data_IF_273209182927
#
_entry.id   IF_273209182927
#
_cell.length_a   1.000
_cell.length_b   1.000
_cell.length_c   1.000
_cell.angle_alpha   90.00
_cell.angle_beta   90.00
_cell.angle_gamma   90.00
#
_symmetry.space_group_name_H-M   'P 1'
#
loop_
_entity.id
_entity.type
_entity.pdbx_description
1 polymer ?
#
# COMPACT_ATOMS: atom_id res chain seq x y z
N UNK A 1 47.89 -26.09 -1.11
CA UNK A 1 47.22 -25.02 -2.16
C UNK A 1 46.28 -24.44 -0.51
N UNK A 2 46.27 -23.39 -0.23
CA UNK A 2 45.85 -22.80 0.71
C UNK A 2 44.53 -22.18 0.37
N UNK A 3 43.00 -22.44 1.31
CA UNK A 3 42.08 -21.76 1.35
C UNK A 3 41.85 -21.67 2.58
N UNK A 4 41.85 -20.13 3.54
CA UNK A 4 41.40 -19.90 4.14
C UNK A 4 40.16 -19.05 3.87
N UNK A 5 38.88 -19.62 4.11
CA UNK A 5 37.45 -18.97 3.77
C UNK A 5 37.17 -18.54 5.18
N UNK A 6 37.50 -17.48 5.58
CA UNK A 6 37.13 -16.10 6.44
C UNK A 6 35.81 -16.86 6.79
N UNK A 7 35.01 -17.08 8.13
CA UNK A 7 33.63 -17.42 8.26
C UNK A 7 33.19 -15.99 8.67
N UNK A 8 32.55 -15.07 7.89
CA UNK A 8 31.58 -14.04 8.94
C UNK A 8 30.78 -14.69 9.12
N UNK A 9 30.67 -14.74 10.74
CA UNK A 9 30.13 -15.20 11.50
C UNK A 9 28.38 -14.30 11.07
N UNK A 10 27.51 -14.37 10.85
CA UNK A 10 26.02 -14.08 11.12
C UNK A 10 25.52 -13.56 12.29
N UNK A 11 25.82 -12.95 12.71
CA UNK A 11 25.00 -12.09 13.77
C UNK A 11 23.18 -12.51 13.74
N UNK A 12 22.91 -13.23 14.60
CA UNK A 12 21.59 -13.46 14.76
C UNK A 12 20.99 -12.65 15.40
N UNK A 13 20.63 -11.85 14.84
CA UNK A 13 19.62 -10.29 15.85
C UNK A 13 18.32 -11.68 16.34
N UNK A 14 18.65 -12.03 17.68
CA UNK A 14 17.45 -12.53 18.62
C UNK A 14 16.34 -11.79 18.58
N UNK A 15 14.87 -12.31 18.38
CA UNK A 15 14.24 -11.65 18.19
C UNK A 15 13.84 -10.67 19.74
N UNK A 16 13.80 -9.41 20.38
CA UNK A 16 13.66 -9.03 21.09
C UNK A 16 12.64 -9.59 22.23
N UNK A 17 12.92 -10.11 23.24
CA UNK A 17 12.24 -10.51 24.09
C UNK A 17 10.75 -9.25 24.59
N UNK A 18 11.46 -8.07 24.47
CA UNK A 18 10.64 -7.01 24.72
C UNK A 18 11.14 -5.60 24.20
N UNK A 19 10.58 -4.58 24.00
CA UNK A 19 10.99 -3.17 23.50
C UNK A 19 11.68 -2.42 24.37
N UNK A 20 13.25 -2.38 24.25
CA UNK A 20 14.08 -1.19 24.63
C UNK A 20 14.48 -0.18 24.05
N UNK A 21 14.51 0.73 25.06
CA UNK A 21 14.70 2.27 24.98
C UNK A 21 16.00 2.39 25.31
N UNK A 22 16.71 3.07 24.16
CA UNK A 22 18.43 2.63 24.38
C UNK A 22 18.58 4.65 24.16
N UNK A 23 19.68 5.06 24.93
CA UNK A 23 19.91 6.97 24.87
C UNK A 23 21.20 6.94 24.24
N UNK A 24 21.82 7.84 23.37
CA UNK A 24 23.53 7.82 22.81
C UNK A 24 23.53 9.34 22.74
N UNK A 25 24.31 10.13 23.45
CA UNK A 25 24.56 11.48 22.98
C UNK A 25 23.84 12.21 23.61
N UNK A 26 23.00 11.88 24.76
CA UNK A 26 21.26 12.38 25.71
C UNK A 26 20.29 12.52 24.21
N UNK A 27 20.50 11.53 24.01
CA UNK A 27 19.00 11.58 22.21
C UNK A 27 18.40 9.98 22.44
N UNK A 28 17.28 9.88 22.40
CA UNK A 28 16.85 8.33 22.30
C UNK A 28 16.69 7.56 21.10
N UNK A 29 17.65 6.62 20.71
CA UNK A 29 18.01 6.43 19.59
C UNK A 29 16.34 5.51 19.05
N UNK A 30 15.72 5.60 18.09
CA UNK A 30 14.71 5.10 17.53
C UNK A 30 15.10 3.72 17.51
N UNK A 31 14.34 2.84 17.65
CA UNK A 31 13.92 0.95 17.93
C UNK A 31 12.42 1.05 16.91
N UNK A 32 13.28 1.36 15.65
CA UNK A 32 11.98 1.00 14.51
C UNK A 32 10.81 -0.42 14.47
N UNK A 33 11.89 -1.49 14.69
CA UNK A 33 10.73 -2.41 15.24
C UNK A 33 10.00 -2.66 16.02
N UNK A 34 10.45 -2.65 17.24
CA UNK A 34 9.88 -1.90 18.52
C UNK A 34 8.81 -0.62 18.29
N UNK A 35 8.70 0.31 17.52
CA UNK A 35 7.43 0.74 16.96
C UNK A 35 6.84 0.42 16.00
N UNK A 36 6.86 0.17 14.76
CA UNK A 36 6.26 -0.61 14.16
C UNK A 36 5.29 -1.81 14.68
N UNK A 37 5.60 -2.71 15.33
CA UNK A 37 4.77 -3.58 16.29
C UNK A 37 3.66 -2.82 17.27
N UNK A 38 4.57 -1.83 17.83
CA UNK A 38 3.40 -1.02 18.95
C UNK A 38 2.03 -0.69 17.97
N UNK A 39 2.70 0.13 16.62
CA UNK A 39 1.92 1.15 16.15
C UNK A 39 0.61 -0.30 15.03
N UNK A 40 1.19 -1.56 14.88
CA UNK A 40 0.59 -2.65 14.30
C UNK A 40 0.07 -3.43 15.36
N UNK A 41 -0.17 -3.52 16.10
CA UNK A 41 -1.08 -4.38 17.57
C UNK A 41 -1.73 -3.51 18.14
N UNK A 42 -2.67 -2.35 17.21
CA UNK A 42 -3.48 -1.56 18.11
C UNK A 42 -5.01 -2.64 17.94
N UNK A 43 -5.48 -3.31 18.91
CA UNK A 43 -7.05 -3.82 18.35
C UNK A 43 -8.07 -2.90 17.72
N UNK A 44 -8.01 -1.74 17.82
CA UNK A 44 -8.92 -0.67 17.36
C UNK A 44 -8.74 -0.27 15.82
N UNK A 45 -7.36 -0.59 15.43
CA UNK A 45 -6.50 -0.58 13.76
C UNK A 45 -6.90 -1.93 13.58
N UNK A 46 -6.75 -3.07 14.20
CA UNK A 46 -7.08 -4.46 13.37
C UNK A 46 -8.72 -4.73 13.15
N UNK A 47 -9.09 -3.85 13.87
CA UNK A 47 -11.21 -4.11 13.70
C UNK A 47 -10.91 -3.36 12.87
N UNK A 48 -10.54 -2.25 12.43
CA UNK A 48 -10.61 -1.08 11.31
C UNK A 48 -10.45 -1.90 9.86
N UNK A 49 -9.48 -2.78 9.80
CA UNK A 49 -9.28 -2.86 8.88
C UNK A 49 -9.54 -4.16 8.77
N UNK A 50 -10.18 -4.78 9.59
CA UNK A 50 -11.23 -5.73 9.66
C UNK A 50 -12.49 -5.77 8.32
N UNK A 51 -12.83 -4.23 9.18
CA UNK A 51 -14.35 -3.86 8.35
C UNK A 51 -14.21 -3.30 7.31
N UNK A 52 -13.35 -2.62 6.91
CA UNK A 52 -12.47 -2.11 5.58
C UNK A 52 -12.75 -3.27 4.70
N UNK A 53 -12.23 -4.41 4.98
CA UNK A 53 -12.14 -5.24 4.29
C UNK A 53 -13.42 -5.84 3.42
N UNK A 54 -14.30 -5.85 4.54
CA UNK A 54 -15.33 -6.82 4.40
C UNK A 54 -16.48 -5.39 3.49
N UNK A 55 -16.31 -4.41 3.73
CA UNK A 55 -16.46 -3.12 2.74
C UNK A 55 -15.81 -3.18 1.30
N UNK A 56 -14.56 -3.68 1.15
CA UNK A 56 -14.53 -4.12 -0.16
C UNK A 56 -15.07 -5.12 -0.96
N UNK A 57 -15.98 -5.72 -0.16
CA UNK A 57 -16.51 -7.32 -0.79
C UNK A 57 -17.79 -6.70 -1.05
N UNK A 58 -18.05 -5.28 -1.98
CA UNK A 58 -19.15 -5.11 -2.69
C UNK A 58 -19.23 -6.45 -4.28
N UNK A 59 -20.49 -6.81 -4.13
CA UNK A 59 -21.37 -7.85 -5.29
C UNK A 59 -20.73 -7.23 -6.65
N UNK A 60 -20.53 -7.87 -7.54
CA UNK A 60 -20.12 -7.05 -8.96
C UNK A 60 -21.07 -6.46 -9.69
N UNK A 61 -22.58 -6.41 -9.26
CA UNK A 61 -24.09 -5.94 -10.02
C UNK A 61 -23.86 -4.84 -9.14
N UNK A 62 -23.47 -4.59 -8.29
CA UNK A 62 -23.50 -3.35 -7.41
C UNK A 62 -22.13 -2.54 -7.42
N UNK A 63 -21.15 -2.67 -7.58
CA UNK A 63 -19.69 -1.68 -8.17
C UNK A 63 -19.93 -1.03 -9.00
N UNK A 64 -19.65 0.18 -8.82
CA UNK A 64 -19.32 1.13 -9.80
C UNK A 64 -18.51 1.13 -10.43
N UNK A 65 -19.31 1.45 -12.26
CA UNK A 65 -18.80 1.48 -13.91
C UNK A 65 -17.18 1.04 -13.30
N UNK A 66 -16.44 2.20 -13.08
CA UNK A 66 -15.25 2.92 -12.73
C UNK A 66 -14.19 1.64 -12.19
N UNK A 67 -14.43 0.95 -10.94
CA UNK A 67 -14.18 -0.19 -10.34
C UNK A 67 -14.25 -1.63 -10.81
N UNK A 68 -14.92 -1.64 -11.85
CA UNK A 68 -15.04 -3.14 -13.15
C UNK A 68 -14.79 -3.05 -14.28
N UNK A 69 -13.68 -1.90 -14.50
CA UNK A 69 -13.22 -1.46 -15.96
C UNK A 69 -14.25 -1.28 -17.32
N UNK A 70 -15.71 -0.94 -16.75
CA UNK A 70 -16.65 -0.31 -17.54
C UNK A 70 -16.46 0.87 -18.01
N UNK A 71 -17.26 1.16 -19.08
CA UNK A 71 -16.93 2.12 -19.51
C UNK A 71 -17.83 3.38 -18.73
N UNK A 72 -17.14 4.65 -18.53
CA UNK A 72 -17.51 5.96 -17.78
C UNK A 72 -17.57 7.19 -18.16
N UNK A 73 -19.14 7.70 -18.00
CA UNK A 73 -18.52 9.18 -18.44
C UNK A 73 -17.81 10.04 -18.55
N UNK A 74 -17.46 9.53 -17.26
CA UNK A 74 -15.91 10.56 -17.96
C UNK A 74 -14.83 10.22 -18.45
N UNK A 75 -14.25 8.80 -18.36
CA UNK A 75 -13.89 8.36 -19.62
C UNK A 75 -13.53 8.73 -20.85
N UNK A 76 -15.23 8.46 -21.43
CA UNK A 76 -16.16 9.43 -22.51
C UNK A 76 -15.46 10.01 -22.98
N UNK A 77 -15.54 11.22 -21.84
CA UNK A 77 -15.82 12.80 -22.14
C UNK A 77 -14.29 13.07 -22.63
N UNK A 78 -12.82 12.32 -21.67
CA UNK A 78 -11.73 12.25 -22.22
C UNK A 78 -11.53 11.91 -23.75
N UNK A 79 -11.94 10.71 -23.61
CA UNK A 79 -12.22 10.29 -25.21
C UNK A 79 -12.40 11.18 -26.49
N UNK A 80 -13.66 11.76 -25.86
CA UNK A 80 -14.26 12.43 -27.17
C UNK A 80 -14.18 14.19 -27.07
N UNK A 81 -13.35 14.70 -25.61
CA UNK A 81 -12.68 16.43 -25.64
C UNK A 81 -14.27 16.99 -25.91
N UNK A 82 -13.91 18.03 -26.34
CA UNK A 82 -14.91 19.24 -26.45
C UNK A 82 -16.33 18.32 -27.21
N UNK A 83 -15.93 17.78 -28.00
CA UNK A 83 -17.42 17.28 -28.67
C UNK A 83 -18.31 16.08 -28.03
N UNK A 84 -17.86 16.30 -26.64
CA UNK A 84 -18.87 15.47 -25.79
C UNK A 84 -20.19 15.48 -25.61
N UNK A 85 -21.16 14.43 -26.41
CA UNK A 85 -22.59 15.34 -26.11
C UNK A 85 -23.02 15.79 -27.44
N UNK A 86 -22.20 16.00 -28.29
CA UNK A 86 -22.44 16.87 -29.50
C UNK A 86 -22.30 16.15 -30.56
N UNK A 87 -21.39 14.95 -30.94
CA UNK A 87 -20.80 14.69 -31.89
C UNK A 87 -21.11 13.33 -31.51
N UNK A 88 -20.69 11.83 -32.54
CA UNK A 88 -20.15 10.52 -32.00
C UNK A 88 -18.61 10.59 -32.78
N UNK A 89 -17.77 11.52 -33.15
CA UNK A 89 -16.50 11.64 -33.68
C UNK A 89 -16.33 12.35 -32.40
N UNK A 90 -15.05 11.68 -31.99
CA UNK A 90 -13.58 12.31 -30.74
C UNK A 90 -13.59 13.54 -31.47
N UNK A 91 -12.83 14.55 -30.93
CA UNK A 91 -12.00 15.96 -31.04
C UNK A 91 -10.69 15.46 -31.90
N UNK A 92 -9.92 14.29 -31.54
CA UNK A 92 -8.54 14.05 -32.01
C UNK A 92 -8.85 13.49 -33.54
N UNK A 93 -8.37 13.69 -34.01
CA UNK A 93 -8.72 13.00 -35.82
C UNK A 93 -8.08 11.50 -35.41
N UNK A 94 -8.07 10.83 -36.23
CA UNK A 94 -7.52 9.12 -36.50
C UNK A 94 -6.09 9.53 -36.88
N UNK A 95 -4.79 8.96 -36.40
CA UNK A 95 -3.50 8.92 -36.43
C UNK A 95 -3.47 8.06 -37.68
#
# INVERSE_FOLDING_TARGET
MWVLLMTVGAAQAEEPLGCVEVTVGGYKAPNYDCLSQQMGNNPDGAAAAQKNMEALNVPVHKRAPNQVGLATPAATSTRMGNTFGTSVKPQRPPQ
#
